data_IF_105646211926
#
_entry.id   IF_105646211926
#
_cell.length_a   1.000
_cell.length_b   1.000
_cell.length_c   1.000
_cell.angle_alpha   90.00
_cell.angle_beta   90.00
_cell.angle_gamma   90.00
#
_symmetry.space_group_name_H-M   'P 1'
#
loop_
_entity.id
_entity.type
_entity.pdbx_description
1 polymer ?
#
# COMPACT_ATOMS: atom_id res chain seq x y z
N UNK A 1 12.02 16.60 -13.60
CA UNK A 1 11.34 16.19 -11.97
C UNK A 1 10.15 14.81 -11.87
N UNK A 2 9.25 15.50 -12.64
CA UNK A 2 8.32 14.52 -13.05
C UNK A 2 8.48 12.83 -13.64
N UNK A 3 8.67 12.75 -14.62
CA UNK A 3 9.39 11.65 -15.06
C UNK A 3 10.02 10.44 -13.69
N UNK A 4 10.84 11.21 -13.43
CA UNK A 4 11.39 10.13 -12.34
C UNK A 4 10.64 9.56 -11.35
N UNK A 5 9.37 10.20 -10.72
CA UNK A 5 8.81 10.04 -10.20
C UNK A 5 7.77 9.08 -10.44
N UNK A 6 7.36 9.03 -12.07
CA UNK A 6 6.09 8.03 -12.43
C UNK A 6 7.10 7.13 -12.99
N UNK A 7 8.79 7.10 -13.07
CA UNK A 7 9.64 5.80 -13.09
C UNK A 7 9.66 4.72 -11.99
N UNK A 8 9.80 5.52 -11.37
CA UNK A 8 9.63 4.95 -9.33
C UNK A 8 8.19 4.41 -9.19
N UNK A 9 7.28 4.64 -9.53
CA UNK A 9 6.06 4.34 -9.30
C UNK A 9 5.90 2.80 -10.14
N UNK A 10 6.21 3.32 -11.46
CA UNK A 10 5.60 1.79 -11.75
C UNK A 10 7.35 0.79 -11.37
N UNK A 11 7.99 1.20 -11.43
CA UNK A 11 9.52 -0.14 -10.60
C UNK A 11 8.25 -0.66 -8.93
N UNK A 12 8.47 0.40 -8.39
CA UNK A 12 7.32 0.21 -7.27
C UNK A 12 5.85 -0.79 -7.92
N UNK A 13 5.29 -0.76 -8.66
CA UNK A 13 3.99 -1.40 -9.46
C UNK A 13 4.81 -2.84 -9.55
N UNK A 14 5.55 -3.05 -10.20
CA UNK A 14 6.27 -4.36 -10.77
C UNK A 14 6.96 -4.98 -9.27
N UNK A 15 7.65 -4.75 -8.45
CA UNK A 15 7.64 -5.02 -6.91
C UNK A 15 6.51 -5.19 -6.47
N UNK A 16 5.58 -4.55 -6.04
CA UNK A 16 4.31 -4.77 -5.42
C UNK A 16 3.39 -6.17 -6.06
N UNK A 17 3.30 -6.26 -7.22
CA UNK A 17 2.88 -7.74 -8.14
C UNK A 17 3.24 -8.57 -7.32
N UNK A 18 4.34 -8.64 -7.32
CA UNK A 18 4.91 -10.25 -6.71
C UNK A 18 4.46 -10.10 -4.83
N UNK A 19 4.23 -9.26 -4.39
CA UNK A 19 4.13 -9.59 -2.72
C UNK A 19 2.35 -10.38 -2.75
N UNK A 20 1.69 -10.09 -3.45
CA UNK A 20 0.45 -10.81 -3.33
C UNK A 20 0.11 -12.62 -3.78
N UNK A 21 0.95 -12.65 -4.20
CA UNK A 21 1.56 -13.94 -4.64
C UNK A 21 1.89 -14.85 -3.59
N UNK A 22 2.83 -15.02 -3.18
CA UNK A 22 3.80 -15.17 -1.72
C UNK A 22 2.67 -15.34 -0.40
N UNK A 23 2.21 -14.13 -0.53
CA UNK A 23 1.30 -13.58 0.71
C UNK A 23 0.01 -14.71 0.74
N UNK A 24 -0.78 -14.90 -0.81
CA UNK A 24 -1.61 -15.83 -0.73
C UNK A 24 -1.05 -17.33 -0.50
N UNK A 25 -0.18 -17.40 -0.97
CA UNK A 25 0.75 -19.44 -0.48
C UNK A 25 1.10 -19.13 1.00
N UNK A 26 1.18 -18.01 1.55
CA UNK A 26 1.34 -18.64 3.62
C UNK A 26 0.31 -18.48 4.02
N UNK A 27 -0.90 -17.62 2.98
CA UNK A 27 -2.50 -17.31 3.69
C UNK A 27 -2.55 -19.18 3.95
N UNK A 28 -2.28 -19.72 2.62
CA UNK A 28 -3.37 -21.36 2.72
C UNK A 28 -2.46 -21.91 3.63
N UNK A 29 -1.46 -21.79 4.10
CA UNK A 29 -0.33 -22.71 5.05
C UNK A 29 -0.83 -22.54 6.68
N UNK A 30 -2.41 -22.11 6.55
CA UNK A 30 -3.35 -21.82 8.27
C UNK A 30 -3.02 -20.62 8.53
N UNK A 31 -2.30 -19.74 8.41
CA UNK A 31 -1.88 -18.45 8.76
C UNK A 31 -3.41 -17.37 8.38
N UNK A 32 -4.12 -17.24 9.46
CA UNK A 32 -5.17 -16.18 9.86
C UNK A 32 -4.74 -14.57 9.33
N UNK A 33 -5.84 -13.89 9.05
CA UNK A 33 -4.94 -12.73 8.24
C UNK A 33 -4.63 -11.60 9.47
N UNK A 34 -4.87 -11.83 10.82
CA UNK A 34 -3.96 -10.85 11.67
C UNK A 34 -2.59 -11.49 11.78
N UNK A 35 -2.53 -13.08 12.19
CA UNK A 35 -1.06 -12.98 12.36
C UNK A 35 -0.23 -12.96 10.86
N UNK A 36 -0.82 -13.15 9.92
CA UNK A 36 0.18 -12.60 8.74
C UNK A 36 0.36 -10.91 8.81
N UNK A 37 -0.18 -10.40 8.94
CA UNK A 37 0.14 -9.03 9.40
C UNK A 37 1.02 -8.78 10.36
N UNK A 38 1.17 -9.79 11.36
CA UNK A 38 2.01 -9.46 12.26
C UNK A 38 3.54 -10.07 12.10
N UNK A 39 3.46 -11.40 11.08
CA UNK A 39 4.62 -11.68 10.30
C UNK A 39 5.49 -10.85 9.72
N UNK A 40 4.95 -10.58 8.53
CA UNK A 40 4.90 -9.49 7.69
C UNK A 40 5.73 -8.16 8.50
N UNK A 41 4.93 -7.97 9.48
CA UNK A 41 5.51 -6.34 9.54
C UNK A 41 7.24 -6.60 10.50
N UNK A 42 7.43 -7.27 11.63
CA UNK A 42 8.26 -7.37 12.30
C UNK A 42 9.37 -7.18 11.17
N UNK A 43 10.12 -8.48 10.58
CA UNK A 43 11.12 -8.69 9.76
C UNK A 43 11.09 -6.54 8.74
N UNK A 44 10.14 -6.11 8.42
CA UNK A 44 10.37 -4.95 7.88
C UNK A 44 10.56 -3.45 8.91
N UNK A 45 10.10 -3.65 10.00
CA UNK A 45 10.31 -2.72 10.54
C UNK A 45 11.55 -3.03 11.17
N UNK A 46 12.62 -4.30 11.70
CA UNK A 46 13.83 -4.90 11.57
C UNK A 46 15.02 -4.31 10.82
N UNK A 47 14.34 -4.59 9.82
CA UNK A 47 15.29 -4.22 8.27
C UNK A 47 15.08 -2.73 8.34
N UNK A 48 14.20 -2.14 8.12
CA UNK A 48 14.09 -0.53 8.30
C UNK A 48 15.07 0.24 9.38
N UNK A 49 15.13 -0.31 10.43
CA UNK A 49 15.87 -0.25 11.58
C UNK A 49 17.50 -0.06 11.66
N UNK A 50 17.49 -1.35 11.04
CA UNK A 50 18.90 -1.69 10.48
C UNK A 50 19.46 -1.13 9.34
N UNK A 51 18.87 -0.28 8.33
CA UNK A 51 18.83 0.59 7.46
C UNK A 51 19.61 2.09 8.61
N UNK A 52 18.81 2.63 9.31
CA UNK A 52 18.60 3.73 9.74
C UNK A 52 20.33 4.09 10.40
N UNK A 53 20.45 2.75 11.59
CA UNK A 53 21.72 2.40 11.65
C UNK A 53 22.69 2.01 11.12
N UNK A 54 22.66 2.06 9.86
CA UNK A 54 23.90 1.29 9.06
C UNK A 54 24.44 2.48 8.62
N UNK A 55 23.00 3.88 7.61
CA UNK A 55 23.31 4.98 7.38
C UNK A 55 23.79 5.80 8.51
N UNK A 56 23.84 5.85 9.65
CA UNK A 56 24.23 6.82 11.08
C UNK A 56 23.16 7.64 11.75
N UNK A 57 22.01 6.88 11.15
CA UNK A 57 20.78 8.08 10.83
C UNK A 57 20.18 7.90 12.09
N UNK A 58 20.21 7.11 13.00
CA UNK A 58 19.45 7.01 14.37
C UNK A 58 19.44 7.90 14.75
N UNK A 59 19.86 9.10 15.51
CA UNK A 59 19.43 10.21 15.74
C UNK A 59 17.92 10.78 14.94
N UNK A 60 17.77 10.83 14.01
CA UNK A 60 16.38 11.14 13.30
C UNK A 60 15.55 10.63 13.73
N UNK A 61 15.35 9.42 14.79
CA UNK A 61 13.97 9.35 15.50
C UNK A 61 14.04 9.88 16.72
N UNK A 62 14.60 10.36 17.32
CA UNK A 62 14.46 11.57 17.87
C UNK A 62 13.99 12.87 17.80
N UNK A 63 14.73 13.33 16.65
CA UNK A 63 14.74 14.58 16.02
C UNK A 63 12.86 14.95 15.14
N UNK A 64 12.35 13.42 15.42
CA UNK A 64 10.63 14.06 14.31
C UNK A 64 10.03 14.60 15.00
N UNK A 65 9.35 15.57 13.71
CA UNK A 65 8.22 16.21 14.57
C UNK A 65 6.85 15.70 14.98
N UNK A 66 6.72 15.15 15.85
CA UNK A 66 5.02 14.48 16.48
C UNK A 66 4.17 14.91 15.72
N UNK A 67 3.47 15.79 15.11
CA UNK A 67 2.92 15.94 13.83
C UNK A 67 3.05 15.24 12.80
N UNK A 68 3.97 15.23 12.57
CA UNK A 68 4.54 14.04 10.87
C UNK A 68 4.57 12.88 11.42
N UNK A 69 4.75 12.17 12.40
CA UNK A 69 5.06 11.54 13.14
C UNK A 69 3.51 10.31 13.27
N UNK A 70 2.76 11.53 13.92
CA UNK A 70 0.96 11.21 14.19
C UNK A 70 0.88 10.56 12.96
N UNK A 71 0.35 11.39 11.62
CA UNK A 71 0.40 11.71 10.36
C UNK A 71 0.83 9.88 9.65
N UNK A 72 2.23 9.42 9.90
CA UNK A 72 2.74 8.22 9.00
C UNK A 72 2.57 7.33 9.97
N UNK A 73 1.92 6.90 11.44
CA UNK A 73 1.76 6.22 12.41
C UNK A 73 0.04 6.08 11.65
N UNK A 74 -0.91 7.07 11.93
CA UNK A 74 -2.06 6.89 11.81
C UNK A 74 -2.36 6.15 9.79
N UNK A 75 -1.41 6.69 8.93
CA UNK A 75 -1.05 5.82 8.12
C UNK A 75 -1.09 4.59 7.75
N UNK A 76 0.06 4.33 8.52
CA UNK A 76 -0.01 2.84 9.04
C UNK A 76 -0.86 2.18 9.63
N UNK A 77 -1.18 2.26 10.62
CA UNK A 77 -2.82 1.97 10.73
C UNK A 77 -3.69 1.50 10.20
N UNK A 78 -4.15 2.86 9.02
CA UNK A 78 -5.38 2.79 7.62
C UNK A 78 -4.56 1.70 7.06
N UNK A 79 -3.55 1.74 6.35
CA UNK A 79 -3.00 1.15 5.32
C UNK A 79 -2.41 -0.64 5.88
N UNK A 80 -1.86 -0.36 6.50
CA UNK A 80 -0.89 -1.50 7.13
C UNK A 80 -1.43 -2.35 8.21
N UNK A 81 -2.50 -1.95 8.83
CA UNK A 81 -3.56 -2.90 9.94
C UNK A 81 -5.00 -3.21 9.02
N UNK A 82 -5.48 -1.80 9.30
CA UNK A 82 -6.75 -2.56 8.74
C UNK A 82 -7.50 -2.66 7.68
N UNK A 83 -6.18 -2.18 6.41
CA UNK A 83 -6.75 -2.48 4.87
C UNK A 83 -5.93 -4.23 4.63
N UNK A 84 -5.00 -4.05 5.26
CA UNK A 84 -4.07 -5.67 5.28
C UNK A 84 -4.93 -6.38 5.64
N UNK A 85 -5.61 -6.59 6.81
CA UNK A 85 -6.64 -7.42 7.46
C UNK A 85 -7.35 -7.99 6.48
N UNK A 86 -8.39 -6.78 5.69
CA UNK A 86 -9.53 -7.05 5.02
C UNK A 86 -9.04 -7.38 3.72
N UNK A 87 -7.49 -6.99 3.35
CA UNK A 87 -7.03 -7.65 2.09
C UNK A 87 -6.60 -8.84 1.89
N UNK A 88 -6.20 -9.31 3.23
CA UNK A 88 -5.53 -10.37 3.67
C UNK A 88 -6.83 -11.93 3.57
N UNK A 89 -7.84 -11.26 4.35
CA UNK A 89 -9.03 -11.63 4.30
C UNK A 89 -9.74 -12.16 2.98
N UNK A 90 -9.41 -11.36 2.06
CA UNK A 90 -10.03 -11.31 0.69
C UNK A 90 -9.07 -12.08 -0.50
N UNK A 91 -7.77 -11.98 -0.31
CA UNK A 91 -6.80 -12.79 -0.91
C UNK A 91 -6.94 -14.03 -0.59
N UNK A 92 -7.24 -14.91 0.88
CA UNK A 92 -7.09 -16.15 1.30
C UNK A 92 -8.39 -16.82 0.97
N UNK A 93 -9.96 -16.04 0.32
CA UNK A 93 -10.76 -16.69 -0.02
C UNK A 93 -11.29 -16.43 -1.68
N UNK A 94 -10.53 -15.89 -2.19
CA UNK A 94 -10.62 -15.32 -3.29
C UNK A 94 -9.38 -15.32 -4.59
N UNK A 95 -9.75 -15.16 -5.85
CA UNK A 95 -7.98 -15.37 -6.52
C UNK A 95 -7.88 -14.17 -6.38
N UNK A 96 -6.33 -14.29 -7.18
CA UNK A 96 -5.17 -13.79 -6.26
C UNK A 96 -5.01 -12.37 -7.84
N UNK A 97 -5.17 -12.74 -9.14
CA UNK A 97 -6.06 -12.50 -10.36
C UNK A 97 -7.22 -11.48 -10.14
N UNK A 98 -8.05 -11.92 -8.81
CA UNK A 98 -9.12 -10.53 -9.00
C UNK A 98 -9.52 -9.90 -7.75
N UNK A 99 -8.64 -10.26 -6.75
CA UNK A 99 -8.24 -9.58 -5.31
C UNK A 99 -7.34 -8.36 -6.12
N UNK A 100 -6.48 -8.80 -6.20
CA UNK A 100 -5.34 -8.07 -6.58
C UNK A 100 -5.62 -6.50 -7.33
N UNK A 101 -6.20 -6.60 -8.74
CA UNK A 101 -6.86 -5.61 -9.13
C UNK A 101 -8.05 -4.88 -9.08
N UNK A 102 -9.14 -5.66 -8.00
CA UNK A 102 -9.77 -5.01 -7.33
C UNK A 102 -9.05 -3.89 -6.09
N UNK A 103 -8.62 -4.36 -5.44
CA UNK A 103 -7.92 -3.44 -3.95
C UNK A 103 -6.81 -2.64 -4.85
N UNK A 104 -6.38 -2.73 -5.98
CA UNK A 104 -5.67 -1.39 -6.30
C UNK A 104 -6.63 -0.34 -7.49
N UNK A 105 -8.12 -0.74 -7.36
CA UNK A 105 -8.58 0.55 -7.40
C UNK A 105 -9.00 2.07 -5.76
N UNK A 106 -7.99 1.73 -5.49
CA UNK A 106 -7.79 2.36 -4.26
C UNK A 106 -7.14 3.92 -4.82
N UNK A 107 -6.81 4.25 -5.72
CA UNK A 107 -6.67 5.75 -6.44
C UNK A 107 -7.61 5.99 -6.39
N UNK A 108 -8.51 5.60 -7.00
CA UNK A 108 -9.63 6.62 -7.06
C UNK A 108 -10.50 7.21 -5.41
N UNK A 109 -9.85 5.97 -4.46
CA UNK A 109 -10.37 6.76 -2.96
C UNK A 109 -9.75 7.60 -2.64
N UNK A 110 -8.07 7.68 -3.10
CA UNK A 110 -6.83 8.81 -2.94
C UNK A 110 -7.16 9.96 -3.63
N UNK A 111 -7.15 9.94 -4.69
CA UNK A 111 -8.02 10.66 -5.47
C UNK A 111 -8.92 11.68 -5.00
N UNK A 112 -9.97 10.91 -4.42
CA UNK A 112 -10.89 12.10 -3.25
C UNK A 112 -10.47 12.52 -2.30
N UNK A 113 -9.64 11.79 -1.56
CA UNK A 113 -9.19 12.07 -0.46
C UNK A 113 -8.26 13.10 -0.72
N UNK A 114 -7.63 13.45 -1.48
CA UNK A 114 -6.18 14.20 -1.82
C UNK A 114 -6.47 15.01 -2.46
N UNK A 115 -8.27 15.66 -2.87
CA UNK A 115 -9.13 16.89 -3.31
C UNK A 115 -9.56 17.41 -1.95
N UNK A 116 -10.14 16.48 -0.98
CA UNK A 116 -10.75 16.86 0.23
C UNK A 116 -9.69 17.51 0.77
N UNK A 117 -8.57 16.86 1.21
CA UNK A 117 -7.81 17.20 2.25
C UNK A 117 -6.64 17.81 1.56
N UNK A 118 -6.04 17.51 0.29
CA UNK A 118 -4.89 18.30 0.35
C UNK A 118 -5.21 19.48 -0.69
N UNK A 119 -6.38 19.65 -1.53
CA UNK A 119 -6.59 20.68 -1.89
C UNK A 119 -6.26 20.31 -3.84
N UNK A 120 -6.21 19.45 -4.18
CA UNK A 120 -5.52 18.93 -5.32
C UNK A 120 -6.45 19.20 -6.88
N UNK A 121 -6.15 19.74 -7.71
CA UNK A 121 -6.75 20.06 -8.64
C UNK A 121 -7.04 18.70 -9.55
N UNK A 122 -8.68 18.84 -9.99
CA UNK A 122 -8.67 17.30 -10.78
C UNK A 122 -9.00 18.45 -12.18
N UNK A 123 -8.28 16.78 -13.13
CA UNK A 123 -8.07 17.29 -14.10
C UNK A 123 -8.88 16.04 -14.87
N UNK A 124 -9.25 16.25 -16.10
CA UNK A 124 -10.31 15.49 -17.08
C UNK A 124 -9.22 14.68 -17.27
N UNK A 125 -7.68 14.29 -17.55
CA UNK A 125 -6.98 13.40 -17.83
C UNK A 125 -7.24 12.29 -16.15
N UNK A 126 -7.04 12.63 -15.31
CA UNK A 126 -6.98 12.06 -14.04
C UNK A 126 -8.24 11.25 -13.97
N UNK A 127 -9.23 11.98 -14.03
CA UNK A 127 -10.72 10.97 -13.78
C UNK A 127 -10.76 10.14 -14.93
N UNK A 128 -10.32 10.35 -16.40
CA UNK A 128 -10.55 9.46 -17.62
C UNK A 128 -9.55 8.39 -17.23
N UNK A 129 -8.78 8.25 -16.81
CA UNK A 129 -7.57 7.72 -15.75
C UNK A 129 -7.89 6.55 -15.37
N UNK A 130 -8.35 7.07 -14.26
CA UNK A 130 -9.45 6.24 -13.11
C UNK A 130 -10.34 5.70 -13.50
N UNK A 131 -11.49 6.26 -13.92
CA UNK A 131 -12.25 5.81 -14.77
C UNK A 131 -11.84 4.25 -15.52
N UNK A 132 -11.14 4.29 -16.25
CA UNK A 132 -10.26 3.16 -17.38
C UNK A 132 -9.63 1.92 -16.46
N UNK A 133 -8.87 2.49 -15.03
CA UNK A 133 -8.66 1.58 -14.24
C UNK A 133 -9.67 0.94 -13.84
N UNK A 134 -11.00 1.45 -13.08
CA UNK A 134 -11.91 1.26 -11.93
C UNK A 134 -12.92 -0.04 -12.94
N UNK A 135 -13.14 1.05 -14.44
CA UNK A 135 -13.89 -0.39 -15.26
C UNK A 135 -13.38 -1.18 -15.78
N UNK A 136 -11.85 -1.59 -16.20
CA UNK A 136 -11.11 -2.90 -16.11
C UNK A 136 -10.99 -3.71 -15.22
N UNK A 137 -10.82 -2.99 -14.33
CA UNK A 137 -11.35 -4.04 -13.18
C UNK A 137 -12.88 -4.58 -12.89
N UNK A 138 -13.53 -4.04 -13.30
CA UNK A 138 -15.17 -4.48 -13.13
C UNK A 138 -15.50 -5.39 -14.43
N UNK A 139 -14.41 -5.61 -15.61
CA UNK A 139 -14.71 -6.83 -16.38
C UNK A 139 -13.86 -8.19 -15.58
N UNK A 140 -13.28 -8.21 -14.78
CA UNK A 140 -12.82 -8.96 -13.71
C UNK A 140 -13.69 -9.72 -12.90
N UNK A 141 -14.78 -9.65 -12.82
CA UNK A 141 -16.34 -9.98 -11.84
C UNK A 141 -16.67 -11.21 -12.70
#
# INVERSE_FOLDING_TARGET
>A
MKNNAFLLALLSACIWGMAPIFEKVGLNGRIDPYLGVVIRTIPIALIGLTGLILMGRIDSLFQIDIKSAAFVVIGGLIAGFAGQIVFYAALKSGEASVVVPVAATYPLVALIISVLFLGEAVTWQKIAGIGMVVGGVMLLK
#
